data_IF_114916886286
#
_entry.id   IF_114916886286
#
_cell.length_a   1.000
_cell.length_b   1.000
_cell.length_c   1.000
_cell.angle_alpha   90.00
_cell.angle_beta   90.00
_cell.angle_gamma   90.00
#
_symmetry.space_group_name_H-M   'P 1'
#
loop_
_entity.id
_entity.type
_entity.pdbx_description
1 polymer ?
#
# COMPACT_ATOMS: atom_id res chain seq x y z
N UNK A 1 -6.86 15.12 26.64
CA UNK A 1 -6.43 15.88 26.07
C UNK A 1 -5.53 15.34 24.62
N UNK A 2 -6.52 14.60 23.39
CA UNK A 2 -6.16 13.82 22.58
C UNK A 2 -6.05 14.47 20.98
N UNK A 3 -5.90 15.62 20.70
CA UNK A 3 -5.98 15.80 19.31
C UNK A 3 -5.08 16.58 19.21
N UNK A 4 -4.10 15.69 18.71
CA UNK A 4 -2.80 16.43 18.04
C UNK A 4 -3.14 17.09 16.60
N UNK A 5 -3.19 18.15 16.65
CA UNK A 5 -3.51 18.93 14.83
C UNK A 5 -2.75 18.33 14.31
N UNK A 6 -3.37 17.78 13.42
CA UNK A 6 -2.93 17.39 12.25
C UNK A 6 -3.42 17.99 11.02
N UNK A 7 -2.41 18.19 10.02
CA UNK A 7 -3.24 18.52 8.69
C UNK A 7 -4.04 17.81 7.99
N UNK A 8 -5.07 17.64 7.46
CA UNK A 8 -5.90 17.29 6.36
C UNK A 8 -5.24 16.53 5.70
N UNK A 9 -5.94 15.22 5.17
CA UNK A 9 -4.95 14.78 3.78
C UNK A 9 -5.23 15.63 2.85
N UNK A 10 -6.59 16.10 2.71
CA UNK A 10 -7.01 16.96 1.36
C UNK A 10 -6.21 18.21 1.28
N UNK A 11 -5.94 19.12 2.54
CA UNK A 11 -4.98 20.10 2.57
C UNK A 11 -3.81 19.81 1.80
N UNK A 12 -3.14 18.62 2.76
CA UNK A 12 -1.50 18.58 2.05
C UNK A 12 -1.88 18.07 0.56
N UNK A 13 -2.97 17.68 0.13
CA UNK A 13 -3.34 16.96 -1.59
C UNK A 13 -3.14 18.31 -1.91
N UNK A 14 -3.80 19.12 -1.65
CA UNK A 14 -4.04 20.56 -2.71
C UNK A 14 -2.39 21.09 -2.10
N UNK A 15 -1.96 21.39 -1.38
CA UNK A 15 -0.26 21.74 -1.25
C UNK A 15 0.61 21.09 -1.89
N UNK A 16 0.82 19.61 -1.92
CA UNK A 16 1.61 18.77 -2.68
C UNK A 16 1.33 19.00 -4.20
N UNK A 17 0.49 19.30 -4.86
CA UNK A 17 -0.26 20.19 -6.68
C UNK A 17 0.21 21.01 -6.40
N UNK A 18 -0.01 22.00 -5.71
CA UNK A 18 0.69 23.50 -5.78
C UNK A 18 2.25 23.42 -6.30
N UNK A 19 2.98 22.84 -5.15
CA UNK A 19 3.98 22.53 -5.40
C UNK A 19 4.81 21.86 -6.55
N UNK A 20 4.17 20.83 -6.77
CA UNK A 20 4.10 20.31 -8.17
C UNK A 20 4.45 21.07 -9.43
N UNK A 21 3.16 21.29 -9.67
CA UNK A 21 2.71 22.88 -10.63
C UNK A 21 3.79 23.96 -10.83
N UNK A 22 4.75 24.47 -9.75
CA UNK A 22 5.19 25.98 -9.40
C UNK A 22 6.60 25.12 -9.40
N UNK A 23 7.04 23.59 -9.32
CA UNK A 23 8.64 23.27 -9.57
C UNK A 23 8.41 22.67 -11.21
N UNK A 24 7.06 22.26 -11.87
CA UNK A 24 7.31 21.97 -12.78
C UNK A 24 7.01 23.09 -14.12
N UNK A 25 6.92 24.58 -13.38
CA UNK A 25 6.90 25.72 -14.44
C UNK A 25 8.03 26.01 -14.08
N UNK A 26 9.35 25.66 -13.63
CA UNK A 26 10.73 25.84 -13.55
C UNK A 26 10.75 26.84 -11.86
N UNK A 27 9.79 27.53 -11.40
CA UNK A 27 9.79 28.32 -10.13
C UNK A 27 11.13 27.60 -9.04
N UNK A 28 11.82 28.77 -8.72
CA UNK A 28 12.72 28.11 -7.64
C UNK A 28 12.69 27.85 -6.51
N UNK A 29 12.91 26.37 -5.77
CA UNK A 29 11.82 26.10 -5.15
C UNK A 29 11.73 26.97 -3.02
N UNK A 30 12.77 27.43 -3.08
CA UNK A 30 12.65 28.27 -1.77
C UNK A 30 11.58 29.56 -2.10
N UNK A 31 11.51 30.10 -3.34
CA UNK A 31 10.45 31.23 -3.66
C UNK A 31 9.23 30.11 -3.67
N UNK A 32 8.95 29.10 -3.98
CA UNK A 32 7.50 28.25 -4.05
C UNK A 32 7.37 28.61 -2.45
N UNK A 33 8.16 27.58 -1.52
CA UNK A 33 7.95 27.41 -0.20
C UNK A 33 7.76 29.04 0.73
N UNK A 34 8.27 29.91 -0.10
CA UNK A 34 7.53 31.14 1.04
C UNK A 34 6.35 32.05 0.79
N UNK A 35 5.80 31.37 -0.98
CA UNK A 35 4.55 31.86 -1.47
C UNK A 35 3.83 31.42 -0.55
N UNK A 36 3.72 29.61 -0.74
CA UNK A 36 2.49 28.49 0.17
C UNK A 36 2.56 28.97 1.32
N UNK A 37 4.01 29.61 2.19
CA UNK A 37 3.72 29.59 3.48
C UNK A 37 3.23 31.40 3.82
N UNK A 38 3.59 32.18 2.82
CA UNK A 38 2.43 33.24 3.03
C UNK A 38 0.50 33.39 2.67
N UNK A 39 0.35 32.24 1.73
CA UNK A 39 -0.82 31.81 0.66
C UNK A 39 -2.29 31.58 2.11
N UNK A 40 -3.00 31.30 1.19
CA UNK A 40 -4.08 30.77 1.81
C UNK A 40 -4.08 29.20 2.63
N UNK A 41 -3.42 29.12 4.05
CA UNK A 41 -3.52 28.17 5.12
C UNK A 41 -4.35 28.59 5.94
N UNK A 42 -4.10 27.38 6.65
CA UNK A 42 -5.09 27.82 8.14
C UNK A 42 -3.55 28.17 9.14
N UNK A 43 -3.96 28.95 9.80
CA UNK A 43 -3.06 29.68 11.03
C UNK A 43 -2.52 29.02 11.76
N UNK A 44 -2.43 27.45 12.21
CA UNK A 44 -1.40 26.65 12.52
C UNK A 44 -0.94 25.98 11.60
N UNK A 45 -1.30 25.62 10.46
CA UNK A 45 -0.22 25.41 9.46
C UNK A 45 0.76 26.34 8.79
N UNK A 46 0.29 27.87 8.73
CA UNK A 46 1.13 28.88 8.23
C UNK A 46 2.15 29.07 9.10
N UNK A 47 2.11 28.44 10.11
CA UNK A 47 3.62 28.55 11.45
C UNK A 47 4.51 27.43 10.94
N UNK A 48 4.11 26.78 10.74
CA UNK A 48 5.12 25.14 10.38
C UNK A 48 5.67 25.38 8.66
N UNK A 49 4.55 26.04 7.98
CA UNK A 49 5.71 26.10 6.58
C UNK A 49 6.42 27.16 6.35
N UNK A 50 5.68 28.36 7.19
CA UNK A 50 6.85 29.55 7.69
C UNK A 50 8.59 29.17 7.78
N UNK A 51 8.38 27.92 9.36
CA UNK A 51 9.40 27.39 9.46
C UNK A 51 10.36 26.52 8.76
N UNK A 52 9.47 25.97 7.92
CA UNK A 52 10.18 24.42 6.77
C UNK A 52 10.44 26.11 5.45
N UNK A 53 10.13 27.19 5.32
CA UNK A 53 10.29 28.18 4.14
C UNK A 53 11.66 28.32 4.33
N UNK A 54 12.24 28.78 6.24
CA UNK A 54 12.80 29.53 6.56
C UNK A 54 13.98 28.26 6.94
N UNK A 55 13.95 27.15 6.78
CA UNK A 55 14.89 26.34 6.81
C UNK A 55 15.28 26.04 5.13
N UNK A 56 14.89 26.08 4.42
CA UNK A 56 15.14 25.54 2.42
C UNK A 56 15.81 27.12 2.06
N UNK A 57 15.30 28.42 2.90
CA UNK A 57 15.77 29.45 2.24
C UNK A 57 17.28 29.56 3.20
N UNK A 58 17.44 28.57 4.04
CA UNK A 58 19.50 28.61 4.96
C UNK A 58 19.68 28.12 4.66
N UNK A 59 19.52 26.66 2.98
CA UNK A 59 19.96 25.57 2.48
C UNK A 59 19.51 24.69 3.06
N UNK A 60 18.97 24.22 3.79
CA UNK A 60 18.85 23.15 4.74
C UNK A 60 18.02 22.15 3.22
N UNK A 61 17.93 20.63 3.45
CA UNK A 61 16.90 20.08 3.10
C UNK A 61 15.61 20.24 3.00
N UNK A 62 14.29 20.02 1.97
CA UNK A 62 13.02 20.05 2.23
C UNK A 62 12.89 19.00 3.38
N UNK A 63 13.31 17.51 3.09
CA UNK A 63 13.04 16.56 4.25
C UNK A 63 13.57 16.68 5.67
N UNK A 64 14.71 17.49 5.70
CA UNK A 64 15.00 17.54 7.27
C UNK A 64 14.09 18.41 7.86
N UNK A 65 13.61 19.86 6.90
CA UNK A 65 13.02 20.68 7.42
C UNK A 65 11.47 20.50 8.03
N UNK A 66 10.72 19.90 7.26
CA UNK A 66 9.35 18.71 7.43
C UNK A 66 9.67 18.04 8.56
N UNK A 67 10.91 17.06 8.62
CA UNK A 67 11.07 16.57 10.00
C UNK A 67 11.09 16.84 11.43
N UNK A 68 11.45 17.87 11.29
CA UNK A 68 11.84 19.17 12.33
C UNK A 68 10.22 19.51 12.61
N UNK A 69 9.44 20.03 11.72
CA UNK A 69 8.13 20.23 12.26
C UNK A 69 7.23 18.89 13.17
N UNK A 70 7.95 18.03 13.09
CA UNK A 70 7.73 17.08 14.12
C UNK A 70 6.03 16.20 13.03
N UNK A 71 4.74 15.72 13.94
CA UNK A 71 3.99 15.22 13.82
C UNK A 71 2.71 16.02 13.19
N UNK A 72 3.11 16.95 12.54
CA UNK A 72 1.85 18.01 12.23
C UNK A 72 1.46 17.42 10.93
N UNK A 73 2.83 17.19 9.49
CA UNK A 73 2.81 16.29 8.62
C UNK A 73 2.80 14.79 8.80
N UNK A 74 1.65 14.85 8.18
CA UNK A 74 1.70 12.98 7.81
C UNK A 74 2.48 12.86 7.18
N UNK A 75 3.28 11.75 7.51
CA UNK A 75 4.67 11.00 7.08
C UNK A 75 4.61 11.01 5.97
N UNK A 76 4.62 11.53 4.47
CA UNK A 76 4.94 11.18 3.00
C UNK A 76 5.48 9.80 2.84
N UNK A 77 6.26 9.72 3.84
CA UNK A 77 7.00 7.87 4.08
C UNK A 77 5.83 7.00 4.59
N UNK A 78 3.95 7.56 4.80
CA UNK A 78 3.36 6.39 5.36
C UNK A 78 3.01 5.54 4.29
N UNK A 79 2.47 6.31 2.72
CA UNK A 79 2.70 5.28 1.80
C UNK A 79 3.79 4.37 1.33
N UNK A 80 5.03 4.86 1.00
CA UNK A 80 6.45 4.52 0.91
C UNK A 80 6.41 3.39 2.06
N UNK A 81 6.13 3.67 3.05
CA UNK A 81 6.33 2.24 4.56
C UNK A 81 5.48 1.42 4.33
N UNK A 82 3.85 1.79 3.67
CA UNK A 82 3.08 0.74 3.98
C UNK A 82 3.00 -0.32 2.80
N UNK A 83 3.87 0.57 1.64
CA UNK A 83 4.00 -0.52 0.41
C UNK A 83 5.75 -1.13 0.43
N UNK A 84 6.30 -0.57 1.79
CA UNK A 84 7.51 -1.69 1.61
C UNK A 84 7.13 -2.41 2.93
N UNK A 85 6.36 -2.04 3.69
CA UNK A 85 5.74 -3.06 5.16
C UNK A 85 4.70 -4.12 4.06
N UNK A 86 4.03 -3.85 3.09
CA UNK A 86 3.64 -4.89 2.35
C UNK A 86 4.36 -5.78 1.48
N UNK A 87 5.38 -5.23 1.18
CA UNK A 87 6.69 -5.83 0.14
C UNK A 87 7.06 -6.85 0.87
N UNK A 88 7.82 -7.14 2.19
CA UNK A 88 8.31 -7.90 2.82
C UNK A 88 7.21 -9.75 3.02
N UNK A 89 5.75 -8.95 3.28
CA UNK A 89 5.07 -10.10 3.78
C UNK A 89 4.21 -10.61 2.54
N UNK A 90 4.02 -9.64 1.52
CA UNK A 90 3.47 -10.50 0.06
C UNK A 90 4.75 -10.99 -0.44
N UNK A 91 6.42 -10.92 -0.38
CA UNK A 91 7.19 -12.31 -0.74
C UNK A 91 7.84 -13.28 -0.10
N UNK A 92 7.09 -12.96 1.47
CA UNK A 92 7.17 -14.54 2.28
C UNK A 92 5.94 -15.13 1.75
N UNK A 93 4.99 -14.26 1.72
CA UNK A 93 3.61 -15.55 0.74
C UNK A 93 3.77 -15.78 -0.73
N UNK A 94 4.37 -15.56 -1.16
CA UNK A 94 4.64 -15.87 -2.25
C UNK A 94 5.70 -16.87 -2.68
N UNK A 95 7.08 -16.93 -1.62
CA UNK A 95 7.89 -17.86 -1.19
C UNK A 95 7.71 -19.09 -1.02
N UNK A 96 6.25 -19.11 -0.38
CA UNK A 96 5.44 -20.27 0.79
C UNK A 96 4.62 -21.06 -0.21
N UNK A 97 3.38 -20.28 -1.26
CA UNK A 97 3.29 -21.10 -2.17
C UNK A 97 4.22 -21.55 -3.32
N UNK A 98 5.06 -21.35 -3.36
CA UNK A 98 5.83 -21.49 -4.85
C UNK A 98 6.76 -22.58 -3.86
N UNK A 99 7.57 -22.82 -2.08
CA UNK A 99 8.08 -23.97 -1.87
C UNK A 99 7.17 -25.06 -1.99
N UNK A 100 5.68 -25.07 -1.39
CA UNK A 100 4.81 -26.16 -1.58
C UNK A 100 4.58 -26.85 -2.85
N UNK A 101 4.01 -25.83 -4.27
CA UNK A 101 3.99 -26.47 -5.28
C UNK A 101 5.81 -27.23 -5.82
N UNK A 102 6.62 -26.78 -5.34
CA UNK A 102 7.69 -27.21 -5.67
C UNK A 102 8.03 -28.67 -5.05
N UNK A 103 7.40 -28.59 -3.98
CA UNK A 103 7.52 -29.87 -3.08
C UNK A 103 6.77 -31.03 -3.86
N UNK A 104 5.70 -31.01 -4.33
CA UNK A 104 4.47 -31.48 -5.17
C UNK A 104 5.36 -31.94 -6.44
N UNK A 105 5.75 -31.15 -6.81
CA UNK A 105 6.24 -31.81 -7.98
C UNK A 105 7.81 -32.70 -8.09
N UNK A 106 8.29 -32.25 -7.13
CA UNK A 106 9.45 -33.51 -6.81
C UNK A 106 8.88 -34.56 -6.22
N UNK A 107 7.99 -34.80 -5.71
CA UNK A 107 7.31 -35.86 -5.12
C UNK A 107 6.95 -36.57 -6.06
N UNK A 108 6.25 -36.16 -7.34
CA UNK A 108 5.65 -36.22 -8.56
C UNK A 108 6.66 -36.96 -9.51
N UNK A 109 7.69 -36.27 -9.78
CA UNK A 109 8.56 -36.55 -10.38
C UNK A 109 9.47 -38.35 -9.98
N UNK A 110 9.81 -38.50 -8.86
CA UNK A 110 10.71 -39.52 -8.63
C UNK A 110 9.79 -40.41 -8.47
N UNK A 111 8.34 -39.80 -8.36
CA UNK A 111 7.27 -41.42 -8.43
C UNK A 111 7.27 -41.90 -9.43
N UNK A 112 7.16 -41.48 -10.31
CA UNK A 112 6.65 -41.55 -12.30
C UNK A 112 8.44 -42.13 -12.21
N UNK A 113 9.70 -42.09 -12.07
CA UNK A 113 11.33 -42.38 -12.42
C UNK A 113 11.29 -43.86 -11.75
N UNK A 114 10.15 -44.09 -10.66
CA UNK A 114 10.67 -45.44 -9.44
C UNK A 114 10.04 -46.75 -9.87
N UNK A 115 8.72 -46.27 -10.62
CA UNK A 115 8.21 -47.49 -11.49
C UNK A 115 6.87 -47.37 -10.43
N UNK A 116 6.89 -47.49 -9.36
CA UNK A 116 5.86 -47.82 -8.16
C UNK A 116 5.05 -46.78 -8.17
N UNK A 117 3.57 -47.44 -7.41
CA UNK A 117 2.51 -46.24 -7.29
C UNK A 117 3.12 -44.97 -6.33
N UNK A 118 2.78 -43.93 -7.15
CA UNK A 118 3.15 -42.69 -6.19
C UNK A 118 3.09 -42.37 -5.32
N UNK A 119 4.07 -42.63 -3.65
CA UNK A 119 3.62 -41.88 -2.64
C UNK A 119 2.44 -41.07 -2.42
N UNK A 120 1.15 -41.62 -2.39
CA UNK A 120 0.06 -40.41 -1.84
C UNK A 120 0.32 -39.92 -0.22
N UNK A 121 1.03 -39.12 -0.18
CA UNK A 121 1.49 -38.66 1.32
C UNK A 121 -0.20 -38.07 2.30
N UNK A 122 -1.04 -37.89 0.84
CA UNK A 122 -2.37 -37.30 1.33
C UNK A 122 -3.43 -38.13 1.01
N UNK A 123 -3.39 -39.36 0.64
CA UNK A 123 -4.90 -39.96 0.03
C UNK A 123 -5.60 -40.13 -0.95
N UNK A 124 -5.41 -38.73 -1.60
CA UNK A 124 -6.63 -38.13 -2.68
C UNK A 124 -5.91 -38.39 -4.10
N UNK A 125 -4.35 -38.90 -4.16
CA UNK A 125 -3.91 -39.03 -5.85
C UNK A 125 -3.10 -37.69 -6.04
N UNK A 126 -3.20 -36.93 -5.15
CA UNK A 126 -2.42 -35.70 -5.55
C UNK A 126 -0.75 -35.97 -6.22
N UNK A 127 -0.37 -36.40 -6.37
CA UNK A 127 0.92 -36.98 -6.60
C UNK A 127 1.35 -36.26 -8.44
N UNK A 128 2.59 -36.31 -8.53
CA UNK A 128 2.88 -35.68 -9.79
C UNK A 128 2.44 -34.46 -10.69
N UNK A 129 2.28 -34.47 -11.93
CA UNK A 129 1.87 -33.05 -12.82
C UNK A 129 -0.07 -33.31 -12.40
N UNK A 130 -0.77 -33.64 -12.28
CA UNK A 130 -1.83 -33.56 -11.67
C UNK A 130 -2.24 -33.48 -10.35
N UNK A 131 -1.05 -33.61 -9.24
CA UNK A 131 -1.31 -33.06 -8.24
C UNK A 131 -0.63 -31.34 -8.44
N UNK A 132 0.37 -30.80 -8.67
CA UNK A 132 0.44 -29.15 -9.16
C UNK A 132 -0.76 -28.77 -9.99
N UNK A 133 -1.39 -29.24 -10.65
CA UNK A 133 -2.52 -28.76 -11.96
C UNK A 133 -3.67 -28.45 -10.59
N UNK A 134 -3.87 -29.37 -9.37
CA UNK A 134 -4.97 -29.34 -8.83
C UNK A 134 -4.63 -28.43 -7.59
N UNK A 135 -3.70 -28.09 -7.28
CA UNK A 135 -2.74 -26.71 -6.64
C UNK A 135 -2.64 -25.96 -6.96
N UNK A 136 -2.50 -25.83 -8.12
CA UNK A 136 -2.87 -24.16 -9.05
C UNK A 136 -4.23 -24.24 -9.40
N UNK A 137 -4.58 -24.48 -9.73
CA UNK A 137 -6.73 -24.38 -9.48
C UNK A 137 -6.85 -23.74 -8.54
N UNK A 138 -6.35 -24.69 -7.19
CA UNK A 138 -6.79 -24.13 -5.69
C UNK A 138 -6.57 -22.72 -5.63
N UNK A 139 -5.23 -22.50 -6.28
CA UNK A 139 -4.71 -21.27 -5.79
C UNK A 139 -5.15 -20.04 -6.37
N UNK A 140 -5.27 -20.44 -8.01
CA UNK A 140 -5.97 -19.68 -8.53
C UNK A 140 -7.10 -18.89 -8.34
N UNK A 141 -8.37 -20.29 -8.03
CA UNK A 141 -9.47 -19.80 -7.15
C UNK A 141 -9.58 -19.17 -6.07
N UNK A 142 -8.59 -19.56 -4.94
CA UNK A 142 -8.39 -18.58 -3.74
C UNK A 142 -8.38 -17.12 -4.35
N UNK A 143 -7.29 -17.22 -5.32
CA UNK A 143 -6.69 -15.49 -5.82
C UNK A 143 -8.11 -14.78 -6.52
N UNK A 144 -9.08 -15.42 -7.51
CA UNK A 144 -10.40 -15.04 -8.01
C UNK A 144 -10.92 -14.73 -6.83
N UNK A 145 -11.23 -15.28 -5.88
CA UNK A 145 -12.24 -15.50 -4.57
C UNK A 145 -11.70 -13.63 -3.89
N UNK A 146 -10.47 -14.23 -3.62
CA UNK A 146 -9.87 -12.62 -2.84
C UNK A 146 -10.14 -11.40 -3.82
N UNK A 147 -9.80 -11.82 -5.11
CA UNK A 147 -9.70 -10.06 -6.38
C UNK A 147 -11.08 -9.96 -6.30
N UNK A 148 -12.21 -10.95 -6.29
CA UNK A 148 -13.94 -10.92 -6.20
C UNK A 148 -14.45 -10.08 -5.20
N UNK A 149 -13.47 -10.29 -3.77
CA UNK A 149 -14.12 -10.03 -2.48
C UNK A 149 -13.64 -8.62 -2.75
N UNK A 150 -12.27 -7.67 -2.93
CA UNK A 150 -11.62 -6.68 -2.93
C UNK A 150 -12.27 -5.71 -4.19
N UNK A 151 -12.95 -6.81 -5.42
CA UNK A 151 -13.84 -5.29 -6.40
C UNK A 151 -14.89 -5.51 -5.85
N UNK A 152 -15.95 -6.31 -5.35
CA UNK A 152 -16.45 -5.83 -4.41
C UNK A 152 -16.82 -4.80 -3.69
N UNK A 153 -16.08 -4.99 -2.71
CA UNK A 153 -15.59 -4.15 -1.62
C UNK A 153 -15.34 -2.32 -2.20
N UNK A 154 -14.40 -2.79 -3.14
CA UNK A 154 -13.78 -1.37 -4.09
C UNK A 154 -14.92 -0.37 -4.85
N UNK A 155 -16.53 -1.35 -5.05
CA UNK A 155 -17.47 -0.95 -6.16
C UNK A 155 -18.25 -0.32 -5.52
N UNK A 156 -18.13 -0.37 -4.08
CA UNK A 156 -18.80 0.37 -2.77
C UNK A 156 -20.86 -0.45 -2.56
N UNK A 157 -20.72 -1.55 -3.01
CA UNK A 157 -22.08 -1.91 -3.13
C UNK A 157 -21.84 -3.11 -2.13
N UNK A 158 -21.74 -2.79 -1.05
CA UNK A 158 -22.04 -3.49 -0.09
C UNK A 158 -22.17 -2.97 1.07
N UNK A 159 -21.68 -1.32 1.34
CA UNK A 159 -22.05 -0.52 2.57
C UNK A 159 -23.11 0.60 2.42
N UNK A 160 -23.60 0.77 1.27
CA UNK A 160 -24.64 2.12 1.66
C UNK A 160 -25.66 2.08 1.02
N UNK A 161 -26.26 0.67 0.38
CA UNK A 161 -27.88 -0.18 -0.23
C UNK A 161 -28.13 -0.06 1.02
N UNK A 162 -27.90 -1.44 2.54
CA UNK A 162 -28.81 -2.29 2.88
C UNK A 162 -28.95 -0.82 4.09
N UNK A 163 -27.84 -0.28 4.80
CA UNK A 163 -28.30 0.50 5.56
C UNK A 163 -29.71 1.53 5.60
N UNK A 164 -29.60 2.49 4.30
CA UNK A 164 -30.30 3.15 3.99
C UNK A 164 -31.95 2.19 3.76
N UNK A 165 -32.32 1.31 3.52
CA UNK A 165 -33.56 0.64 3.53
C UNK A 165 -34.07 0.39 4.87
N UNK A 166 -32.95 0.21 5.90
CA UNK A 166 -33.11 -0.19 7.62
C UNK A 166 -33.29 1.14 8.37
N UNK A 167 -33.33 2.28 7.78
CA UNK A 167 -33.91 3.24 8.20
C UNK A 167 -34.72 4.02 7.96
N UNK A 168 -35.52 3.32 7.24
CA UNK A 168 -36.81 3.91 6.12
C UNK A 168 -37.75 3.36 6.54
N UNK A 169 -37.87 2.23 7.68
CA UNK A 169 -39.11 1.52 7.83
C UNK A 169 -39.11 1.49 9.45
#
# INVERSE_FOLDING_TARGET
MIFSARIGLTELAQLCRRLATAIEAGIEIRQVWQREATGRVSSGLRKRLQQVADAVARGETVSDAIAETGSYFPPLQLRRNFLAAIAWPGLQFGMAVAIVGFLIWIMGVIGNVTGTKPIDILGFGLVGNTGLLIYLVFLACVAGAATFVYQAVRRGVLWTRPLQKAMLQ
#
